data_IF_095835484391
#
_entry.id   IF_095835484391
#
_cell.length_a   1.000
_cell.length_b   1.000
_cell.length_c   1.000
_cell.angle_alpha   90.00
_cell.angle_beta   90.00
_cell.angle_gamma   90.00
#
_symmetry.space_group_name_H-M   'P 1'
#
loop_
_entity.id
_entity.type
_entity.pdbx_description
1 polymer ?
#
# COMPACT_ATOMS: atom_id res chain seq x y z
N UNK A 1 42.78 -40.05 -1.15
CA UNK A 1 43.55 -40.34 -0.52
C UNK A 1 43.23 -39.12 0.72
N UNK A 2 42.02 -39.27 1.37
CA UNK A 2 41.07 -38.58 2.32
C UNK A 2 41.68 -38.17 3.61
N UNK A 3 42.13 -37.21 3.88
CA UNK A 3 42.58 -36.05 4.95
C UNK A 3 41.62 -35.81 6.06
N UNK A 4 40.48 -36.50 6.46
CA UNK A 4 39.23 -35.52 6.95
C UNK A 4 40.06 -35.66 8.70
N UNK A 5 41.31 -34.79 8.73
CA UNK A 5 41.97 -34.20 10.39
C UNK A 5 40.09 -33.87 11.02
N UNK A 6 39.87 -34.54 12.21
CA UNK A 6 39.26 -34.27 13.22
C UNK A 6 39.28 -32.40 13.38
N UNK A 7 38.32 -31.84 13.04
CA UNK A 7 38.82 -30.17 13.85
C UNK A 7 38.15 -30.51 15.22
N UNK A 8 38.73 -29.33 15.31
CA UNK A 8 38.72 -29.31 17.04
C UNK A 8 37.68 -28.30 17.77
N UNK A 9 36.75 -28.64 18.52
CA UNK A 9 35.62 -27.98 18.90
C UNK A 9 35.91 -26.30 18.76
N UNK A 10 36.82 -25.65 18.68
CA UNK A 10 37.22 -24.64 18.83
C UNK A 10 37.05 -24.36 17.16
N UNK A 11 37.93 -24.61 16.50
CA UNK A 11 38.10 -24.93 15.12
C UNK A 11 36.33 -24.39 14.35
N UNK A 12 35.73 -25.31 14.90
CA UNK A 12 34.75 -25.72 13.92
C UNK A 12 33.63 -24.67 14.44
N UNK A 13 33.92 -23.94 15.96
CA UNK A 13 33.12 -22.43 16.22
C UNK A 13 33.37 -21.68 15.06
N UNK A 14 34.92 -21.17 14.82
CA UNK A 14 35.56 -20.37 13.95
C UNK A 14 35.06 -20.72 12.41
N UNK A 15 34.96 -22.07 12.02
CA UNK A 15 34.55 -22.19 10.61
C UNK A 15 33.00 -21.66 10.89
N UNK A 16 31.99 -21.77 12.06
CA UNK A 16 30.13 -21.76 11.73
C UNK A 16 30.67 -20.06 11.88
N UNK A 17 31.40 -19.24 11.92
CA UNK A 17 31.24 -17.74 11.97
C UNK A 17 32.10 -17.38 10.45
N UNK A 18 32.87 -17.72 10.47
CA UNK A 18 33.09 -17.57 9.07
C UNK A 18 32.18 -17.81 7.95
N UNK A 19 31.34 -19.05 7.40
CA UNK A 19 30.88 -19.36 6.83
C UNK A 19 29.44 -17.97 6.96
N UNK A 20 28.60 -17.49 9.01
CA UNK A 20 27.79 -17.13 8.90
C UNK A 20 28.27 -15.47 8.20
N UNK A 21 29.37 -15.48 8.16
CA UNK A 21 29.62 -13.69 7.86
C UNK A 21 29.81 -13.62 6.37
N UNK A 22 30.63 -14.90 5.42
CA UNK A 22 30.92 -14.34 4.31
C UNK A 22 29.98 -15.51 3.38
N UNK A 23 29.18 -15.99 3.43
CA UNK A 23 27.72 -16.34 2.90
C UNK A 23 27.97 -17.37 2.15
N UNK A 24 29.97 -17.93 2.38
CA UNK A 24 29.97 -19.78 1.60
C UNK A 24 29.90 -20.62 1.92
N UNK A 25 28.87 -21.45 1.13
CA UNK A 25 28.58 -22.65 1.44
C UNK A 25 29.28 -23.85 1.35
N UNK A 26 30.50 -23.46 0.76
CA UNK A 26 31.46 -24.37 -0.03
C UNK A 26 32.84 -24.38 1.72
N UNK A 27 32.16 -25.72 2.21
CA UNK A 27 32.82 -26.31 3.43
C UNK A 27 34.57 -26.38 3.41
N UNK A 28 34.94 -26.84 1.79
CA UNK A 28 36.36 -27.26 1.54
C UNK A 28 37.20 -26.44 1.60
N UNK A 29 36.70 -25.44 0.81
CA UNK A 29 37.06 -23.84 0.43
C UNK A 29 37.76 -23.06 2.01
N UNK A 30 36.37 -23.04 3.02
CA UNK A 30 36.43 -22.29 3.83
C UNK A 30 37.27 -22.96 4.52
N UNK A 31 37.50 -24.02 4.66
CA UNK A 31 38.79 -25.00 5.96
C UNK A 31 39.79 -24.56 5.39
N UNK A 32 40.18 -24.75 3.81
CA UNK A 32 41.37 -24.36 3.21
C UNK A 32 42.03 -22.98 3.53
N UNK A 33 40.74 -21.56 3.57
CA UNK A 33 41.13 -20.32 3.74
C UNK A 33 41.46 -19.97 5.31
N UNK A 34 40.97 -21.01 5.69
CA UNK A 34 41.46 -21.00 7.41
C UNK A 34 42.23 -21.85 7.88
N UNK A 35 43.15 -22.70 6.98
CA UNK A 35 44.32 -23.21 7.63
C UNK A 35 45.62 -22.51 7.27
N UNK A 36 45.35 -22.00 5.61
CA UNK A 36 46.35 -20.91 5.32
C UNK A 36 46.55 -19.64 6.19
N UNK A 37 45.40 -19.32 7.13
CA UNK A 37 45.49 -18.31 8.27
C UNK A 37 45.47 -18.48 9.25
N UNK A 38 46.20 -19.43 9.81
CA UNK A 38 46.13 -19.58 11.01
C UNK A 38 45.07 -19.93 12.07
N UNK A 39 44.03 -20.54 11.39
CA UNK A 39 42.94 -20.02 12.02
C UNK A 39 42.19 -18.76 12.67
N UNK A 40 42.83 -17.47 12.09
CA UNK A 40 43.02 -16.10 12.18
C UNK A 40 41.50 -15.67 11.51
N UNK A 41 39.98 -15.30 12.10
CA UNK A 41 39.32 -15.35 11.58
C UNK A 41 38.73 -13.64 10.93
N UNK A 42 39.85 -13.02 11.27
CA UNK A 42 39.33 -11.50 11.23
C UNK A 42 40.34 -11.30 9.96
N UNK A 43 41.72 -12.11 9.57
CA UNK A 43 42.30 -12.06 8.82
C UNK A 43 41.94 -13.05 7.49
N UNK A 44 41.06 -13.93 7.30
CA UNK A 44 40.77 -14.86 6.48
C UNK A 44 39.52 -14.11 5.98
N UNK A 45 38.46 -13.56 6.22
CA UNK A 45 37.46 -12.70 5.94
C UNK A 45 38.13 -11.66 5.27
N UNK A 46 39.31 -10.78 5.78
CA UNK A 46 39.57 -9.50 4.92
C UNK A 46 40.02 -10.57 3.70
N UNK A 47 40.88 -11.40 3.30
CA UNK A 47 41.43 -11.68 2.41
C UNK A 47 40.53 -12.63 1.51
N UNK A 48 39.47 -12.75 2.04
CA UNK A 48 38.25 -13.66 1.23
C UNK A 48 37.46 -11.97 0.61
N UNK A 49 37.12 -11.49 1.28
CA UNK A 49 36.27 -10.11 0.56
C UNK A 49 37.42 -9.24 -0.46
N UNK A 50 38.81 -8.78 -0.03
CA UNK A 50 39.59 -8.34 -1.03
C UNK A 50 39.43 -9.23 -2.48
N UNK A 51 39.67 -10.26 -2.30
CA UNK A 51 39.54 -12.13 -3.19
C UNK A 51 38.24 -11.43 -4.16
N UNK A 52 37.19 -11.14 -3.24
CA UNK A 52 35.85 -11.16 -4.18
C UNK A 52 35.61 -9.63 -5.17
N UNK A 53 36.47 -8.24 -4.54
CA UNK A 53 36.36 -7.12 -5.04
C UNK A 53 36.87 -7.01 -6.47
N UNK A 54 38.46 -7.61 -6.40
CA UNK A 54 38.99 -7.93 -7.46
C UNK A 54 38.39 -8.93 -8.88
N UNK A 55 37.21 -10.10 -8.07
CA UNK A 55 36.71 -10.94 -9.12
C UNK A 55 35.81 -9.96 -9.84
N UNK A 56 35.09 -9.47 -8.80
CA UNK A 56 33.42 -8.37 -9.29
C UNK A 56 34.25 -7.46 -10.29
N UNK A 57 35.54 -6.78 -9.82
CA UNK A 57 36.14 -5.67 -10.56
C UNK A 57 36.54 -6.09 -12.30
N UNK A 58 36.66 -7.82 -11.98
CA UNK A 58 37.02 -8.53 -13.58
C UNK A 58 35.78 -8.27 -14.53
N UNK A 59 34.85 -7.72 -14.09
CA UNK A 59 33.33 -8.30 -14.84
C UNK A 59 33.27 -6.58 -15.14
N UNK A 60 33.51 -5.84 -14.69
CA UNK A 60 33.53 -4.26 -14.84
C UNK A 60 34.15 -3.92 -15.97
N UNK A 61 35.34 -3.92 -16.47
CA UNK A 61 36.86 -3.59 -17.17
C UNK A 61 36.39 -3.75 -18.15
N UNK A 62 35.88 -4.40 -19.23
CA UNK A 62 35.73 -4.65 -20.21
C UNK A 62 35.19 -2.77 -21.37
N UNK A 63 34.38 -2.05 -20.75
CA UNK A 63 34.28 -1.28 -21.30
C UNK A 63 34.88 0.23 -20.72
N UNK A 64 35.99 0.72 -20.71
CA UNK A 64 36.31 2.15 -21.75
C UNK A 64 37.96 2.21 -21.42
N UNK A 65 38.29 1.47 -22.66
CA UNK A 65 39.95 1.84 -23.40
C UNK A 65 39.71 3.32 -23.59
N UNK A 66 40.70 4.16 -22.88
CA UNK A 66 40.98 5.30 -23.09
C UNK A 66 42.33 5.79 -22.59
N UNK A 67 42.77 5.82 -22.52
CA UNK A 67 44.46 6.89 -22.70
C UNK A 67 44.33 7.40 -21.05
N UNK A 68 45.60 7.49 -20.14
CA UNK A 68 46.93 8.73 -20.32
C UNK A 68 47.94 7.73 -19.22
N UNK A 69 49.01 7.85 -19.74
CA UNK A 69 50.48 7.58 -19.17
C UNK A 69 50.51 7.73 -17.65
N UNK A 70 51.31 6.95 -17.65
CA UNK A 70 52.23 6.37 -16.51
C UNK A 70 52.87 8.00 -15.84
N UNK A 71 52.71 7.53 -14.46
CA UNK A 71 54.02 8.41 -13.62
C UNK A 71 54.57 7.14 -12.91
N UNK A 72 55.33 6.35 -12.75
CA UNK A 72 55.89 5.32 -12.05
C UNK A 72 56.88 6.56 -10.55
N UNK A 73 56.51 6.22 -9.60
CA UNK A 73 57.17 5.98 -8.89
C UNK A 73 57.34 5.68 -7.20
N UNK A 74 58.03 4.05 -7.12
CA UNK A 74 58.49 4.33 -5.14
C UNK A 74 57.48 4.08 -4.10
N UNK A 75 57.99 2.42 -3.86
CA UNK A 75 57.26 1.77 -3.26
C UNK A 75 59.20 1.95 -2.49
N UNK A 76 59.45 2.52 -1.31
CA UNK A 76 60.24 2.27 -0.39
C UNK A 76 60.55 3.12 0.43
N UNK A 77 59.96 2.76 1.85
CA UNK A 77 60.53 2.28 3.13
C UNK A 77 59.37 2.16 4.07
N UNK A 78 59.79 1.54 5.06
CA UNK A 78 59.02 1.22 6.01
C UNK A 78 58.08 1.70 7.26
N UNK A 79 57.32 0.98 7.19
CA UNK A 79 57.26 0.33 8.72
C UNK A 79 58.01 1.27 9.81
N UNK A 80 57.49 2.38 10.25
CA UNK A 80 57.39 2.50 11.91
C UNK A 80 56.44 3.94 12.07
N UNK A 81 55.46 3.62 11.94
CA UNK A 81 54.03 5.00 12.81
C UNK A 81 52.99 4.01 13.00
N UNK A 82 53.55 2.87 14.02
CA UNK A 82 51.95 2.30 14.37
C UNK A 82 52.39 2.80 16.16
N UNK A 83 52.75 3.40 16.37
CA UNK A 83 53.38 4.24 17.57
C UNK A 83 52.73 5.13 17.86
N UNK A 84 52.89 6.36 16.97
CA UNK A 84 52.50 7.72 17.53
C UNK A 84 50.65 8.01 17.61
N UNK A 85 50.15 6.86 17.88
CA UNK A 85 48.15 6.76 18.23
C UNK A 85 47.48 7.15 19.19
N UNK A 86 48.31 7.10 20.43
CA UNK A 86 47.49 7.63 21.80
C UNK A 86 47.90 9.42 21.81
N UNK A 87 48.39 9.57 20.99
CA UNK A 87 49.17 11.40 21.85
C UNK A 87 48.35 13.03 21.00
N UNK A 88 47.93 12.47 19.11
CA UNK A 88 47.46 13.48 18.73
C UNK A 88 46.29 13.41 18.61
N UNK A 89 45.46 12.48 19.58
CA UNK A 89 43.77 12.58 19.46
C UNK A 89 43.48 13.92 20.65
N UNK A 90 44.37 14.12 21.67
CA UNK A 90 44.06 15.19 22.55
C UNK A 90 44.01 16.57 22.19
N UNK A 91 45.02 16.99 21.06
CA UNK A 91 44.83 17.97 20.26
C UNK A 91 44.06 18.17 19.55
N UNK A 92 43.71 17.56 18.63
CA UNK A 92 42.65 17.63 17.73
C UNK A 92 41.11 18.17 18.45
N UNK A 93 40.91 17.20 19.73
CA UNK A 93 39.37 17.63 20.62
C UNK A 93 39.34 18.88 20.88
N UNK A 94 40.78 19.28 21.37
CA UNK A 94 40.64 20.53 22.66
C UNK A 94 40.59 22.19 21.59
N UNK A 95 41.06 21.46 19.77
CA UNK A 95 41.08 22.65 19.11
C UNK A 95 39.79 22.78 18.86
N UNK A 96 39.05 21.61 18.33
CA UNK A 96 37.60 21.60 17.60
C UNK A 96 36.30 22.53 18.98
N UNK A 97 36.41 22.14 19.70
CA UNK A 97 35.88 22.66 20.88
C UNK A 97 35.95 24.09 20.88
N UNK A 98 36.90 24.49 21.09
CA UNK A 98 37.51 26.13 21.15
C UNK A 98 37.00 26.83 19.84
N UNK A 99 37.08 25.72 18.86
CA UNK A 99 36.49 26.96 17.41
C UNK A 99 34.56 26.81 17.66
N UNK A 100 34.02 25.75 18.17
CA UNK A 100 32.79 25.44 18.63
C UNK A 100 32.11 26.40 19.76
N UNK A 101 33.19 26.71 20.50
CA UNK A 101 33.07 27.81 21.60
C UNK A 101 32.63 29.27 21.34
N UNK A 102 33.99 29.86 20.25
CA UNK A 102 33.79 30.67 19.42
C UNK A 102 33.23 31.28 18.31
N UNK A 103 32.27 30.32 17.49
CA UNK A 103 31.52 30.75 17.09
C UNK A 103 29.88 30.64 17.83
N UNK A 104 30.21 30.15 18.86
CA UNK A 104 28.75 30.17 19.68
C UNK A 104 28.64 30.97 20.99
N UNK A 105 29.60 32.34 20.51
CA UNK A 105 29.80 33.40 21.87
C UNK A 105 28.82 33.99 20.83
N UNK A 106 27.34 33.59 20.53
CA UNK A 106 25.96 34.71 19.80
C UNK A 106 25.65 34.21 21.96
N UNK A 107 25.41 35.30 23.01
CA UNK A 107 24.15 34.86 23.74
C UNK A 107 22.57 35.32 22.84
N UNK A 108 22.29 34.17 22.42
CA UNK A 108 20.98 34.02 22.06
C UNK A 108 20.18 34.06 23.13
N UNK A 109 19.36 35.18 23.91
CA UNK A 109 18.38 35.33 25.02
C UNK A 109 17.09 34.28 24.20
N UNK A 110 17.09 33.14 24.71
CA UNK A 110 16.48 32.13 24.17
C UNK A 110 14.98 32.78 25.24
N UNK A 111 14.31 33.71 25.06
CA UNK A 111 12.96 34.29 25.28
C UNK A 111 11.95 35.01 24.39
N UNK A 112 11.93 34.84 23.33
CA UNK A 112 11.01 35.75 22.25
C UNK A 112 10.92 35.28 20.82
N UNK A 113 10.86 34.10 20.39
CA UNK A 113 11.12 33.75 18.76
C UNK A 113 10.03 33.71 18.13
N UNK A 114 8.69 34.00 18.89
CA UNK A 114 7.77 34.82 17.75
C UNK A 114 6.99 36.21 17.44
N UNK A 115 7.32 36.84 18.63
CA UNK A 115 7.59 38.56 18.46
C UNK A 115 8.62 38.78 17.37
N UNK A 116 9.42 38.14 17.68
CA UNK A 116 11.02 38.94 16.64
C UNK A 116 10.65 38.74 15.05
N UNK A 117 10.25 37.61 14.98
CA UNK A 117 9.95 37.27 13.26
C UNK A 117 8.82 38.07 12.74
N UNK A 118 7.66 38.26 13.32
CA UNK A 118 7.11 40.05 12.91
C UNK A 118 7.92 41.13 12.33
N UNK A 119 8.31 41.20 13.62
CA UNK A 119 9.09 42.76 13.60
C UNK A 119 9.95 42.44 12.73
N UNK A 120 11.04 41.90 12.80
CA UNK A 120 12.32 41.73 11.71
C UNK A 120 11.11 41.95 9.57
N UNK A 121 10.26 40.90 9.59
CA UNK A 121 9.28 41.60 8.71
C UNK A 121 8.93 42.63 8.36
N UNK A 122 7.97 43.34 9.27
CA UNK A 122 7.53 44.81 9.24
C UNK A 122 9.28 45.63 9.03
N UNK A 123 9.81 45.47 9.72
CA UNK A 123 11.56 46.43 8.91
C UNK A 123 11.64 46.47 7.92
N UNK A 124 11.45 44.63 7.49
CA UNK A 124 11.72 44.81 5.95
C UNK A 124 11.03 45.76 4.94
N UNK A 125 9.85 45.76 5.24
CA UNK A 125 8.84 46.62 5.15
C UNK A 125 9.06 47.56 5.01
N UNK A 126 9.08 48.12 5.71
CA UNK A 126 9.43 49.59 6.34
C UNK A 126 10.81 49.87 5.19
N UNK A 127 11.56 49.51 5.46
CA UNK A 127 12.73 49.51 4.97
C UNK A 127 12.78 49.84 3.10
N UNK A 128 11.55 48.49 2.51
CA UNK A 128 11.67 48.63 1.01
C UNK A 128 10.81 49.98 1.11
N UNK A 129 9.64 50.04 1.51
CA UNK A 129 9.03 51.94 1.16
C UNK A 129 9.88 52.76 1.80
N UNK A 130 10.58 52.97 2.15
CA UNK A 130 11.41 53.89 2.43
C UNK A 130 12.08 54.33 1.30
N UNK A 131 13.35 53.21 0.55
CA UNK A 131 13.40 52.76 -0.57
C UNK A 131 12.68 53.32 -1.78
N UNK A 132 11.43 53.02 -2.47
CA UNK A 132 10.80 53.21 -3.05
C UNK A 132 10.23 55.00 -2.75
N UNK A 133 10.02 55.47 -1.71
CA UNK A 133 9.63 56.60 -1.58
C UNK A 133 10.38 57.73 -2.00
N UNK A 134 12.05 57.45 -1.39
CA UNK A 134 12.97 58.12 -1.17
C UNK A 134 14.01 58.38 -2.66
N UNK A 135 14.16 56.91 -3.43
CA UNK A 135 14.60 56.63 -3.97
C UNK A 135 14.49 56.34 -5.58
N UNK A 136 12.90 56.15 -5.53
CA UNK A 136 11.81 56.48 -7.09
C UNK A 136 12.45 55.84 -8.41
N UNK A 137 12.62 54.46 -8.30
CA UNK A 137 12.85 53.79 -9.40
C UNK A 137 13.16 52.30 -9.79
N UNK A 138 13.47 50.98 -10.73
CA UNK A 138 13.61 50.06 -11.11
C UNK A 138 13.88 49.51 -9.63
N UNK A 139 13.81 48.89 -8.82
CA UNK A 139 14.67 48.47 -7.54
C UNK A 139 14.93 46.71 -7.68
N UNK A 140 16.03 46.35 -7.29
CA UNK A 140 16.01 44.52 -6.99
C UNK A 140 14.79 44.00 -5.85
N UNK A 141 14.56 42.91 -6.02
CA UNK A 141 13.68 41.90 -5.35
C UNK A 141 14.10 41.98 -3.98
N UNK A 142 14.05 43.00 -3.25
CA UNK A 142 14.38 42.52 -1.89
C UNK A 142 13.55 41.33 -0.99
N UNK A 143 14.57 40.59 -0.04
CA UNK A 143 13.79 39.69 0.49
C UNK A 143 13.20 40.03 1.88
N UNK A 144 11.91 39.68 1.75
CA UNK A 144 11.07 40.17 3.23
C UNK A 144 11.34 39.19 3.98
N UNK A 145 11.99 39.54 5.30
CA UNK A 145 12.25 38.72 6.20
C UNK A 145 13.78 39.41 7.20
N UNK A 146 14.05 38.52 7.79
CA UNK A 146 15.44 38.56 8.53
C UNK A 146 16.75 37.80 7.68
N UNK A 147 17.72 38.71 8.45
CA UNK A 147 18.78 38.38 7.68
C UNK A 147 18.99 36.47 7.74
N UNK A 148 18.79 35.75 9.15
CA UNK A 148 18.85 34.65 9.03
C UNK A 148 17.61 33.42 8.25
N UNK A 149 16.74 34.24 8.07
CA UNK A 149 15.64 33.47 7.39
C UNK A 149 16.01 33.81 5.43
N UNK A 150 16.64 34.68 5.09
CA UNK A 150 17.42 34.86 3.92
C UNK A 150 18.77 34.08 3.62
N UNK A 151 19.21 33.71 4.85
CA UNK A 151 20.26 32.72 4.56
C UNK A 151 20.01 31.36 4.98
N UNK A 152 19.21 31.04 5.01
CA UNK A 152 18.43 29.94 5.56
C UNK A 152 17.62 29.49 4.17
N UNK A 153 16.89 30.52 3.56
CA UNK A 153 16.49 30.31 2.20
C UNK A 153 17.72 30.23 0.99
N UNK A 154 18.74 30.77 1.04
CA UNK A 154 19.69 30.72 0.21
C UNK A 154 20.47 29.78 0.59
N UNK A 155 20.48 28.83 1.47
CA UNK A 155 21.17 27.78 1.97
C UNK A 155 20.13 26.53 1.35
N UNK A 156 18.89 26.03 1.19
CA UNK A 156 17.58 25.23 0.79
C UNK A 156 17.76 24.90 -0.77
N UNK A 157 17.84 26.42 -1.10
CA UNK A 157 17.45 26.61 -2.85
C UNK A 157 18.93 26.76 -3.45
N UNK A 158 19.90 26.30 -3.02
CA UNK A 158 21.33 26.96 -3.32
C UNK A 158 21.74 27.48 -4.02
N UNK A 159 21.04 29.38 -3.81
CA UNK A 159 21.70 30.45 -4.66
C UNK A 159 22.45 31.09 -3.76
N UNK A 160 22.93 32.62 -4.92
CA UNK A 160 23.70 33.48 -3.97
C UNK A 160 22.71 34.43 -2.93
N UNK A 161 23.77 34.89 -2.12
CA UNK A 161 22.98 35.79 -1.43
C UNK A 161 23.46 37.35 -1.38
N UNK A 162 23.08 38.41 -1.94
CA UNK A 162 23.55 39.20 -1.89
C UNK A 162 22.83 40.41 -0.82
N UNK A 163 23.84 40.75 0.30
CA UNK A 163 23.77 41.45 1.52
C UNK A 163 24.11 43.09 1.09
N UNK A 164 23.01 43.89 1.13
CA UNK A 164 23.62 45.28 1.12
C UNK A 164 23.51 46.25 2.40
N UNK A 165 24.30 46.60 2.85
CA UNK A 165 23.99 47.51 3.99
C UNK A 165 23.69 48.91 4.03
N UNK A 166 23.00 49.96 4.34
CA UNK A 166 23.46 51.75 4.31
C UNK A 166 23.13 51.90 5.24
N UNK A 167 23.89 52.99 5.47
CA UNK A 167 23.96 53.88 6.73
C UNK A 167 23.00 54.94 7.27
N UNK A 168 22.61 55.83 8.09
CA UNK A 168 21.80 57.23 8.27
C UNK A 168 22.81 58.15 7.80
N UNK A 169 23.58 57.98 7.19
CA UNK A 169 23.88 59.06 6.08
C UNK A 169 23.21 59.26 4.23
N UNK A 170 22.52 60.37 4.24
CA UNK A 170 22.04 60.84 3.16
C UNK A 170 22.67 61.04 2.33
N UNK A 171 23.43 61.49 1.98
CA UNK A 171 23.93 61.92 0.88
C UNK A 171 24.58 60.81 -0.33
N UNK A 172 25.42 59.63 0.58
CA UNK A 172 26.61 58.47 0.69
C UNK A 172 24.82 57.48 -0.55
N UNK A 173 24.10 57.52 0.67
CA UNK A 173 23.08 56.60 0.19
C UNK A 173 22.08 57.13 -1.24
N UNK A 174 21.97 58.34 -0.72
CA UNK A 174 21.38 58.39 -2.73
C UNK A 174 21.92 58.32 -3.53
N UNK A 175 23.04 58.64 -3.66
CA UNK A 175 24.20 58.42 -4.91
C UNK A 175 24.31 56.93 -5.31
N UNK A 176 24.67 55.96 -4.12
CA UNK A 176 24.72 54.71 -4.63
C UNK A 176 23.50 54.11 -4.48
N UNK A 177 21.88 54.58 -4.17
CA UNK A 177 21.09 53.76 -4.29
C UNK A 177 20.43 54.24 -5.88
N UNK A 178 20.35 55.28 -5.73
CA UNK A 178 19.71 55.92 -7.27
C UNK A 178 20.71 55.56 -8.62
N UNK A 179 22.14 55.50 -8.15
CA UNK A 179 23.15 55.35 -9.24
C UNK A 179 23.25 54.02 -9.79
N UNK A 180 23.61 53.05 -8.89
CA UNK A 180 24.18 51.88 -8.46
C UNK A 180 22.96 50.60 -8.37
N UNK A 181 22.38 50.89 -7.01
CA UNK A 181 21.76 49.68 -6.80
C UNK A 181 20.20 49.79 -7.93
N UNK A 182 19.87 51.29 -8.14
CA UNK A 182 18.63 51.07 -8.85
C UNK A 182 18.75 50.67 -10.76
N UNK A 183 19.95 50.72 -11.24
CA UNK A 183 20.92 50.71 -12.18
C UNK A 183 20.18 49.34 -12.67
N UNK A 184 19.03 49.73 -14.33
CA UNK A 184 18.01 48.79 -14.91
C UNK A 184 19.29 47.38 -15.17
N UNK A 185 20.22 47.41 -15.58
CA UNK A 185 20.87 46.23 -16.32
C UNK A 185 21.69 45.21 -14.75
N UNK A 186 21.65 45.85 -13.29
CA UNK A 186 21.89 45.27 -12.26
C UNK A 186 20.85 44.87 -12.13
N UNK A 187 19.63 45.51 -12.37
CA UNK A 187 18.05 44.34 -11.59
C UNK A 187 18.23 43.34 -12.51
N UNK A 188 18.21 43.46 -14.01
CA UNK A 188 17.93 41.86 -14.64
C UNK A 188 18.72 40.97 -14.55
N UNK A 189 20.01 41.37 -14.28
CA UNK A 189 21.11 40.56 -14.04
C UNK A 189 20.38 39.83 -12.75
N UNK A 190 20.56 40.52 -11.59
CA UNK A 190 19.67 39.64 -10.53
C UNK A 190 18.71 38.82 -10.53
N UNK A 191 17.30 39.60 -11.68
CA UNK A 191 16.67 38.79 -11.98
C UNK A 191 16.81 37.63 -13.06
N UNK A 192 17.97 37.37 -13.54
CA UNK A 192 18.16 36.30 -14.73
C UNK A 192 18.84 35.54 -13.54
N UNK A 193 19.88 35.66 -12.89
CA UNK A 193 20.38 34.98 -12.47
C UNK A 193 19.25 34.44 -10.89
N UNK A 194 18.32 34.76 -10.32
CA UNK A 194 17.99 34.65 -9.58
C UNK A 194 18.58 34.18 -8.11
N UNK A 195 19.45 35.72 -7.72
CA UNK A 195 19.86 35.95 -6.94
C UNK A 195 19.35 36.97 -5.52
N UNK A 196 19.30 36.02 -4.53
CA UNK A 196 18.34 36.54 -3.13
C UNK A 196 18.84 38.10 -2.86
N UNK A 197 18.66 39.38 -2.93
CA UNK A 197 19.04 40.60 -2.54
C UNK A 197 18.76 40.73 -0.49
N UNK A 198 18.97 40.90 0.12
CA UNK A 198 18.69 41.45 1.57
C UNK A 198 19.49 42.67 1.65
N UNK A 199 18.27 43.82 1.93
CA UNK A 199 18.87 44.88 2.38
C UNK A 199 18.43 45.23 3.72
N UNK A 200 19.39 45.98 4.35
CA UNK A 200 19.09 46.65 5.45
C UNK A 200 20.21 47.98 6.30
N UNK A 201 19.29 48.75 7.28
CA UNK A 201 20.01 50.29 7.60
C UNK A 201 20.56 49.75 8.79
N UNK A 202 21.88 50.08 9.36
CA UNK A 202 22.77 49.76 10.37
C UNK A 202 21.94 50.70 11.46
N UNK A 203 20.98 51.10 11.56
CA UNK A 203 20.36 51.81 12.34
C UNK A 203 19.56 50.78 13.42
N UNK A 204 19.20 49.87 12.25
CA UNK A 204 18.94 48.79 13.11
C UNK A 204 19.75 47.46 13.41
N UNK A 205 19.32 46.82 14.92
CA UNK A 205 19.65 46.26 15.44
C UNK A 205 20.53 44.65 14.57
N UNK A 206 19.17 44.48 13.76
CA UNK A 206 19.43 43.50 12.88
C UNK A 206 21.07 43.41 11.82
N UNK A 207 20.57 44.59 10.83
CA UNK A 207 21.72 45.34 10.14
C UNK A 207 23.07 45.35 11.02
N UNK A 208 23.24 45.70 12.16
CA UNK A 208 24.39 46.56 12.78
C UNK A 208 25.05 45.26 13.38
N UNK A 209 24.07 44.16 13.61
CA UNK A 209 25.09 42.40 14.06
C UNK A 209 25.39 41.86 13.09
N UNK A 210 24.95 42.11 11.51
CA UNK A 210 25.30 41.49 10.17
C UNK A 210 26.42 42.29 9.79
N UNK A 211 26.43 43.93 9.97
CA UNK A 211 27.33 44.64 9.36
C UNK A 211 28.99 43.90 10.56
N UNK A 212 28.98 43.76 11.49
CA UNK A 212 29.96 42.94 12.65
C UNK A 212 29.94 42.06 12.28
N UNK A 213 29.53 40.93 11.84
CA UNK A 213 29.61 39.66 11.27
C UNK A 213 30.37 38.84 9.97
N UNK A 214 29.92 40.32 9.15
CA UNK A 214 30.48 40.76 7.76
C UNK A 214 31.89 41.31 7.36
N UNK A 215 32.39 41.89 8.64
CA UNK A 215 33.18 42.85 8.99
C UNK A 215 33.37 44.27 8.41
N UNK A 216 32.17 44.78 7.73
CA UNK A 216 31.79 46.05 7.07
C UNK A 216 32.90 46.85 7.66
N UNK A 217 33.68 47.93 7.20
CA UNK A 217 34.67 49.17 7.76
C UNK A 217 34.36 50.15 7.04
N UNK A 218 33.64 50.07 5.81
CA UNK A 218 33.26 51.43 5.20
C UNK A 218 31.78 50.72 4.18
N UNK A 219 30.80 52.21 4.39
CA UNK A 219 29.37 52.37 4.03
C UNK A 219 29.17 53.28 2.36
N UNK A 220 28.29 52.65 1.65
CA UNK A 220 27.62 51.68 1.73
C UNK A 220 28.53 50.28 1.75
N UNK A 221 27.58 49.11 1.85
CA UNK A 221 29.01 48.34 2.07
C UNK A 221 27.91 46.68 1.18
N UNK A 222 28.38 45.92 -0.18
CA UNK A 222 28.16 45.10 -0.78
C UNK A 222 28.55 43.61 -0.50
N UNK A 223 28.12 42.54 0.20
CA UNK A 223 28.73 41.33 0.45
C UNK A 223 28.12 40.13 -0.32
N UNK A 224 29.18 39.38 -0.94
CA UNK A 224 28.01 38.47 -1.90
C UNK A 224 28.62 36.89 -0.90
N UNK A 225 27.83 36.56 -0.74
CA UNK A 225 27.36 34.48 0.26
C UNK A 225 27.55 34.24 -1.01
N UNK A 226 28.30 32.74 -1.20
CA UNK A 226 27.70 31.93 -1.74
C UNK A 226 28.24 30.18 -1.23
N UNK A 227 28.15 29.56 -1.81
CA UNK A 227 28.33 28.55 -1.55
C UNK A 227 29.92 27.68 -1.23
N UNK A 228 30.22 27.58 -0.49
CA UNK A 228 32.03 27.41 -0.31
C UNK A 228 32.02 25.47 -0.16
N UNK A 229 32.33 24.68 -0.79
CA UNK A 229 32.75 23.65 -0.16
C UNK A 229 34.28 23.15 0.77
N UNK A 230 33.87 23.59 2.19
CA UNK A 230 34.84 23.17 3.00
C UNK A 230 35.35 21.75 2.72
N UNK A 231 36.86 21.23 3.27
CA UNK A 231 37.40 19.86 2.74
C UNK A 231 35.97 18.92 3.16
N UNK A 232 35.11 18.61 4.20
CA UNK A 232 34.47 17.84 3.71
C UNK A 232 33.08 17.42 3.44
N UNK A 233 32.57 18.00 2.35
CA UNK A 233 31.35 18.24 1.26
C UNK A 233 30.01 18.45 1.84
N UNK A 234 30.30 19.67 2.78
CA UNK A 234 29.22 20.05 3.49
C UNK A 234 28.96 21.14 2.85
N UNK A 235 28.12 21.72 2.14
CA UNK A 235 28.04 22.91 1.50
C UNK A 235 27.81 24.39 2.41
N UNK A 236 28.94 25.12 2.76
CA UNK A 236 28.55 26.13 3.37
C UNK A 236 28.08 27.31 3.33
N UNK A 237 27.07 28.33 3.34
CA UNK A 237 27.04 29.68 2.57
C UNK A 237 28.15 30.28 3.79
N UNK A 238 29.40 30.95 2.99
CA UNK A 238 30.68 32.04 3.47
C UNK A 238 30.12 33.15 2.24
N UNK A 239 30.86 34.10 3.31
CA UNK A 239 31.19 34.84 2.15
C UNK A 239 32.56 35.05 1.63
N UNK A 240 31.86 35.09 0.41
CA UNK A 240 32.81 35.27 -0.85
C UNK A 240 33.54 35.94 -1.29
N UNK A 241 32.97 37.69 -1.58
CA UNK A 241 33.63 38.50 -2.35
C UNK A 241 32.97 39.83 -1.08
N UNK A 242 33.54 41.23 -1.00
CA UNK A 242 33.16 42.32 -0.41
C UNK A 242 33.27 43.70 -1.13
N UNK A 243 32.29 44.38 -1.38
CA UNK A 243 33.08 45.47 -1.80
C UNK A 243 32.16 47.09 -0.72
N UNK A 244 33.44 47.89 -0.24
CA UNK A 244 32.98 48.47 0.44
C UNK A 244 33.41 50.08 0.35
N UNK A 245 32.15 50.77 0.52
CA UNK A 245 32.45 52.79 -0.30
C UNK A 245 31.66 52.62 -1.42
N UNK A 246 31.92 53.89 -1.60
CA UNK A 246 30.94 54.08 -2.81
C UNK A 246 31.18 53.26 -4.27
N UNK A 247 30.22 52.22 -4.46
CA UNK A 247 30.50 51.32 -5.30
C UNK A 247 29.95 52.06 -6.82
N UNK A 248 30.31 51.48 -8.20
CA UNK A 248 29.53 51.75 -9.19
C UNK A 248 28.92 50.17 -9.63
N UNK A 249 27.73 50.65 -10.31
CA UNK A 249 26.84 48.99 -10.83
C UNK A 249 28.08 48.17 -11.59
N UNK A 250 28.99 49.13 -12.57
CA UNK A 250 29.70 47.98 -13.09
C UNK A 250 31.09 47.14 -11.86
N UNK A 251 31.27 47.37 -10.73
CA UNK A 251 32.22 46.81 -10.34
C UNK A 251 31.25 45.68 -9.29
N UNK A 252 29.79 46.14 -9.34
CA UNK A 252 29.28 45.22 -8.45
C UNK A 252 28.66 43.82 -9.92
N UNK A 253 28.17 44.19 -10.67
CA UNK A 253 28.09 43.45 -11.89
C UNK A 253 29.39 42.64 -12.37
N UNK A 254 30.84 43.00 -12.40
CA UNK A 254 31.62 42.30 -12.38
C UNK A 254 32.39 41.08 -11.72
N UNK A 255 32.14 41.54 -10.02
CA UNK A 255 32.03 40.79 -8.97
C UNK A 255 31.02 39.48 -9.21
N UNK A 256 29.86 39.80 -9.40
CA UNK A 256 28.82 38.86 -9.66
C UNK A 256 29.39 37.88 -10.71
N UNK A 257 29.58 38.37 -12.26
CA UNK A 257 29.74 37.88 -13.42
C UNK A 257 30.68 36.82 -12.77
N UNK A 258 32.33 37.29 -12.30
CA UNK A 258 33.63 36.49 -11.93
C UNK A 258 33.10 35.23 -11.05
N UNK A 259 32.35 35.34 -10.31
CA UNK A 259 31.74 34.32 -9.10
C UNK A 259 30.82 33.66 -9.50
N UNK A 260 30.00 33.93 -10.66
CA UNK A 260 28.90 32.70 -10.99
C UNK A 260 29.86 31.94 -11.88
N UNK A 261 30.93 32.61 -12.88
CA UNK A 261 31.84 31.54 -13.66
C UNK A 261 32.75 30.67 -12.67
N UNK A 262 32.80 31.05 -11.51
CA UNK A 262 33.62 30.22 -11.04
C UNK A 262 32.68 29.08 -10.41
N UNK A 263 31.86 29.41 -9.20
CA UNK A 263 31.53 28.53 -8.86
C UNK A 263 29.96 27.55 -9.41
N UNK A 264 29.76 28.18 -10.78
CA UNK A 264 28.68 27.58 -11.72
C UNK A 264 28.90 25.75 -12.08
N UNK A 265 29.98 25.52 -11.80
CA UNK A 265 30.33 24.19 -12.26
C UNK A 265 30.10 23.01 -10.35
N UNK A 266 30.37 23.70 -9.95
CA UNK A 266 30.22 23.30 -8.56
C UNK A 266 28.62 23.07 -7.82
N UNK A 267 28.02 24.58 -7.83
CA UNK A 267 26.84 24.23 -7.85
C UNK A 267 25.82 23.85 -8.54
N UNK A 268 26.12 23.89 -10.02
CA UNK A 268 25.57 22.87 -10.74
C UNK A 268 25.56 20.91 -10.38
N UNK A 269 26.62 21.09 -9.75
CA UNK A 269 26.84 19.39 -9.31
C UNK A 269 25.72 18.89 -8.01
N UNK A 270 26.19 19.77 -6.97
CA UNK A 270 25.36 19.79 -5.78
C UNK A 270 23.74 19.62 -6.58
N UNK A 271 23.13 20.34 -6.75
CA UNK A 271 21.93 20.85 -7.82
C UNK A 271 21.31 19.36 -8.25
N UNK A 272 22.03 19.23 -9.47
CA UNK A 272 21.81 17.66 -9.77
C UNK A 272 22.07 16.69 -8.74
N UNK A 273 23.02 16.46 -7.58
CA UNK A 273 22.91 15.14 -7.30
C UNK A 273 21.60 15.25 -5.76
N UNK A 274 21.11 16.74 -5.96
CA UNK A 274 19.72 17.08 -5.11
C UNK A 274 18.33 16.51 -5.81
N UNK A 275 18.59 16.38 -7.05
CA UNK A 275 17.67 16.39 -8.15
C UNK A 275 17.38 14.88 -8.17
N UNK A 276 18.89 14.51 -8.29
CA UNK A 276 18.65 12.88 -8.39
C UNK A 276 18.50 12.07 -7.51
N UNK A 277 18.52 12.63 -5.80
CA UNK A 277 18.08 12.24 -5.12
C UNK A 277 16.72 11.97 -4.70
N UNK A 278 15.57 13.11 -5.33
CA UNK A 278 14.55 13.88 -5.12
C UNK A 278 13.97 13.01 -5.74
N UNK A 279 14.19 12.59 -7.11
CA UNK A 279 13.56 11.50 -8.56
C UNK A 279 13.42 10.06 -8.17
N UNK A 280 15.06 9.40 -7.07
CA UNK A 280 15.04 8.37 -6.75
C UNK A 280 14.06 8.34 -5.85
N UNK A 281 13.76 9.35 -5.09
CA UNK A 281 12.64 8.71 -3.60
C UNK A 281 11.17 9.05 -4.64
N UNK A 282 11.23 9.71 -4.99
CA UNK A 282 9.72 9.83 -5.90
C UNK A 282 9.54 8.63 -6.62
N UNK A 283 10.17 8.11 -6.88
CA UNK A 283 10.16 6.70 -8.11
C UNK A 283 10.24 5.30 -7.31
N UNK A 284 10.72 5.64 -6.06
CA UNK A 284 10.58 4.47 -4.99
C UNK A 284 8.87 4.66 -4.65
N UNK A 285 8.33 5.48 -3.90
CA UNK A 285 7.22 6.13 -3.82
C UNK A 285 5.93 5.54 -4.46
N UNK A 286 6.36 6.14 -5.74
CA UNK A 286 5.42 5.50 -6.54
C UNK A 286 5.16 3.77 -6.87
N UNK A 287 6.43 3.60 -7.01
CA UNK A 287 6.62 1.52 -6.84
C UNK A 287 6.36 1.01 -5.59
N UNK A 288 6.26 1.93 -4.48
CA UNK A 288 5.88 1.19 -3.17
C UNK A 288 3.85 1.62 -3.21
N UNK A 289 3.80 2.25 -3.61
CA UNK A 289 2.43 2.34 -4.01
C UNK A 289 1.49 1.56 -5.35
N UNK A 290 2.29 0.82 -6.05
CA UNK A 290 1.90 0.60 -7.09
C UNK A 290 1.50 -1.24 -6.72
N UNK A 291 2.69 -1.30 -6.01
CA UNK A 291 2.54 -2.86 -5.01
C UNK A 291 1.45 -2.90 -3.95
N UNK A 292 1.47 -1.84 -3.34
CA UNK A 292 0.34 -2.06 -2.53
C UNK A 292 -0.95 -2.03 -3.25
N UNK A 293 -1.27 -1.58 -4.38
CA UNK A 293 -2.79 -1.48 -4.85
C UNK A 293 -2.39 -2.66 -5.79
N UNK A 294 -1.30 -3.15 -6.09
CA UNK A 294 -1.18 -4.66 -6.27
C UNK A 294 -1.78 -5.57 -5.70
N UNK A 295 -1.42 -5.74 -4.42
CA UNK A 295 -1.67 -6.62 -3.18
C UNK A 295 -3.09 -6.44 -3.30
N UNK A 296 -3.25 -5.05 -2.82
CA UNK A 296 -5.24 -5.30 -2.27
C UNK A 296 -5.86 -5.84 -3.73
N UNK A 297 -5.36 -5.88 -4.92
CA UNK A 297 -6.08 -6.17 -5.77
C UNK A 297 -6.41 -7.64 -5.96
N UNK A 298 -5.04 -8.32 -5.58
CA UNK A 298 -5.08 -10.20 -5.54
C UNK A 298 -5.74 -10.44 -4.37
N UNK A 299 -5.69 -9.73 -2.81
CA UNK A 299 -6.64 -10.05 -1.57
C UNK A 299 -8.02 -10.03 -2.43
N UNK A 300 -8.49 -8.96 -2.55
CA UNK A 300 -9.98 -8.89 -3.13
C UNK A 300 -10.06 -9.82 -4.47
N UNK A 301 -9.54 -10.38 -4.97
CA UNK A 301 -9.82 -11.70 -5.91
C UNK A 301 -9.42 -12.60 -5.06
N UNK A 302 -8.63 -13.07 -4.48
CA UNK A 302 -8.73 -14.07 -3.58
C UNK A 302 -9.80 -14.67 -2.73
N UNK A 303 -10.64 -13.05 -2.13
CA UNK A 303 -11.67 -13.16 -0.61
C UNK A 303 -12.90 -13.40 -2.03
N UNK A 304 -13.53 -12.83 -3.42
CA UNK A 304 -14.36 -12.97 -3.91
C UNK A 304 -13.96 -14.69 -4.54
N UNK A 305 -13.25 -15.07 -4.53
CA UNK A 305 -13.02 -16.67 -5.57
C UNK A 305 -13.44 -17.62 -3.98
N UNK A 306 -12.73 -17.51 -2.78
CA UNK A 306 -13.08 -17.93 -1.98
C UNK A 306 -15.08 -17.89 -1.70
N UNK A 307 -15.55 -16.72 -1.79
CA UNK A 307 -17.12 -16.23 -1.30
C UNK A 307 -17.44 -17.60 -2.11
N UNK A 308 -17.43 -16.97 -3.87
CA UNK A 308 -17.72 -18.16 -4.95
C UNK A 308 -17.90 -19.77 -4.62
N UNK A 309 -16.41 -20.04 -4.04
CA UNK A 309 -16.19 -21.28 -4.08
C UNK A 309 -17.26 -21.85 -2.60
N UNK A 310 -17.61 -20.99 -1.76
CA UNK A 310 -18.49 -21.52 -0.33
C UNK A 310 -19.58 -21.25 -1.01
N UNK A 311 -19.98 -20.54 -1.82
CA UNK A 311 -21.71 -20.31 -2.44
C UNK A 311 -21.94 -21.32 -3.35
N UNK A 312 -21.27 -21.84 -4.00
CA UNK A 312 -21.08 -23.20 -4.82
C UNK A 312 -21.21 -24.36 -4.51
N UNK A 313 -20.46 -24.34 -3.19
CA UNK A 313 -20.36 -25.72 -2.43
C UNK A 313 -21.74 -25.47 -1.20
N UNK A 314 -22.44 -24.37 -1.07
CA UNK A 314 -23.76 -24.35 -0.02
C UNK A 314 -24.96 -24.77 -1.28
N UNK A 315 -24.64 -24.11 -2.59
CA UNK A 315 -26.00 -24.46 -3.54
C UNK A 315 -25.80 -26.34 -3.78
N UNK A 316 -25.04 -26.66 -3.87
CA UNK A 316 -24.33 -28.55 -3.89
C UNK A 316 -24.99 -28.87 -2.91
N UNK A 317 -24.81 -28.56 -1.50
CA UNK A 317 -25.18 -28.95 -0.40
C UNK A 317 -26.93 -29.25 -0.23
N UNK A 318 -27.44 -28.08 -0.68
CA UNK A 318 -28.86 -27.92 -0.70
C UNK A 318 -29.47 -28.40 -1.50
N UNK A 319 -28.98 -28.95 -2.93
CA UNK A 319 -29.54 -29.47 -3.65
C UNK A 319 -29.31 -30.88 -3.47
N UNK A 320 -28.32 -31.59 -2.85
CA UNK A 320 -28.02 -33.28 -2.32
C UNK A 320 -29.22 -33.45 -1.57
N UNK A 321 -29.51 -32.31 -0.59
CA UNK A 321 -30.06 -32.54 0.76
C UNK A 321 -31.62 -32.27 -0.03
N UNK A 322 -31.85 -31.58 -1.24
CA UNK A 322 -33.26 -31.38 -1.52
C UNK A 322 -33.94 -32.54 -2.36
N UNK A 323 -32.90 -33.65 -2.98
CA UNK A 323 -32.65 -34.68 -3.80
C UNK A 323 -33.06 -36.07 -2.84
N UNK A 324 -32.06 -35.86 -1.72
CA UNK A 324 -33.22 -36.60 -0.44
C UNK A 324 -33.36 -36.19 0.52
N UNK A 325 -34.44 -35.61 -0.04
CA UNK A 325 -35.59 -35.47 0.50
C UNK A 325 -37.05 -35.70 -0.29
N UNK A 326 -36.86 -35.17 -1.25
CA UNK A 326 -37.83 -35.81 -2.26
C UNK A 326 -37.71 -37.81 -3.00
N UNK A 327 -36.95 -37.95 -2.92
CA UNK A 327 -36.71 -39.42 -3.03
C UNK A 327 -37.00 -39.83 -1.85
N UNK A 328 -36.72 -39.58 -0.58
CA UNK A 328 -37.14 -40.19 0.86
C UNK A 328 -38.96 -40.21 0.86
N UNK A 329 -39.43 -38.92 0.45
CA UNK A 329 -40.93 -38.63 0.46
C UNK A 329 -41.93 -39.27 -0.64
N UNK A 330 -41.00 -39.63 -1.87
CA UNK A 330 -41.39 -40.55 -2.84
C UNK A 330 -41.16 -42.06 -2.44
N UNK A 331 -40.37 -42.68 -1.93
CA UNK A 331 -40.01 -44.02 -0.94
C UNK A 331 -41.47 -43.83 0.20
N UNK A 332 -41.86 -43.52 0.82
CA UNK A 332 -42.67 -43.17 1.41
C UNK A 332 -44.15 -43.24 1.25
N UNK A 333 -44.27 -42.28 0.14
CA UNK A 333 -45.54 -42.45 -0.30
C UNK A 333 -45.97 -43.82 -1.10
N UNK A 334 -44.94 -44.45 -1.91
CA UNK A 334 -44.53 -45.63 -2.48
C UNK A 334 -45.25 -46.67 -1.61
N UNK A 335 -45.13 -46.68 -0.35
CA UNK A 335 -44.85 -48.05 0.65
C UNK A 335 -46.12 -47.55 1.29
N UNK A 336 -46.71 -46.03 1.68
CA UNK A 336 -48.10 -46.18 2.01
C UNK A 336 -49.19 -46.73 1.19
N UNK A 337 -48.98 -46.55 -0.08
CA UNK A 337 -49.86 -46.57 -1.25
C UNK A 337 -50.02 -48.26 -1.50
N UNK A 338 -48.92 -48.93 -1.28
CA UNK A 338 -48.51 -50.35 -0.89
C UNK A 338 -49.20 -51.22 0.17
N UNK A 339 -49.16 -49.97 1.69
CA UNK A 339 -50.11 -51.14 2.75
C UNK A 339 -51.73 -50.40 2.13
N UNK A 340 -52.12 -49.28 1.35
CA UNK A 340 -53.11 -49.46 1.23
C UNK A 340 -53.74 -50.44 0.12
N UNK A 341 -53.20 -50.64 -0.32
CA UNK A 341 -53.47 -52.02 -1.34
C UNK A 341 -53.67 -53.00 -0.91
N UNK A 342 -53.04 -53.33 0.49
CA UNK A 342 -53.27 -54.94 1.05
C UNK A 342 -54.10 -54.35 2.30
N UNK A 343 -54.55 -53.43 2.68
CA UNK A 343 -55.49 -52.93 3.86
C UNK A 343 -57.03 -53.03 2.99
N UNK A 344 -57.20 -52.83 1.74
CA UNK A 344 -58.27 -52.49 1.40
C UNK A 344 -59.02 -53.64 1.35
N UNK A 345 -60.33 -53.89 1.63
CA UNK A 345 -61.53 -55.17 1.81
C UNK A 345 -61.57 -55.87 0.14
N UNK A 346 -61.26 -57.13 -0.08
CA UNK A 346 -61.88 -57.30 -0.82
C UNK A 346 -62.99 -57.33 -2.09
N UNK A 347 -63.48 -57.58 -2.80
CA UNK A 347 -64.29 -57.20 -3.87
C UNK A 347 -65.36 -58.18 -3.20
N UNK A 348 -66.77 -57.76 -2.82
CA UNK A 348 -67.74 -58.63 -2.58
C UNK A 348 -68.62 -59.49 -3.77
N UNK A 349 -68.77 -60.68 -3.63
CA UNK A 349 -69.10 -61.59 -4.74
C UNK A 349 -70.43 -60.48 -5.58
N UNK A 350 -70.63 -61.40 -6.45
CA UNK A 350 -72.30 -61.19 -7.30
C UNK A 350 -73.77 -61.51 -6.54
N UNK A 351 -73.46 -62.00 -5.78
CA UNK A 351 -74.35 -62.80 -4.78
C UNK A 351 -74.82 -62.13 -3.46
N UNK A 352 -73.98 -61.18 -3.33
CA UNK A 352 -73.91 -60.69 -2.05
C UNK A 352 -74.72 -59.60 -1.86
N UNK A 353 -76.10 -59.69 -1.20
CA UNK A 353 -76.90 -58.54 -0.75
C UNK A 353 -76.43 -57.11 0.00
N UNK A 354 -76.69 -56.15 -0.70
CA UNK A 354 -76.00 -54.94 -0.03
C UNK A 354 -74.92 -54.38 -0.53
N UNK A 355 -74.61 -54.53 -1.86
CA UNK A 355 -73.44 -54.33 -2.93
C UNK A 355 -73.90 -52.84 -3.58
N UNK A 356 -72.62 -51.89 -3.64
CA UNK A 356 -72.96 -50.68 -4.36
C UNK A 356 -72.12 -50.88 -5.66
N UNK A 357 -72.48 -50.94 -7.12
CA UNK A 357 -71.48 -50.61 -8.13
C UNK A 357 -71.33 -49.42 -8.51
N UNK A 358 -70.16 -49.11 -8.61
CA UNK A 358 -69.29 -47.97 -8.66
C UNK A 358 -68.47 -47.99 -9.67
N UNK A 359 -68.83 -47.10 -11.17
CA UNK A 359 -67.64 -47.09 -12.23
C UNK A 359 -66.77 -45.92 -12.52
N UNK A 360 -65.58 -45.92 -12.46
CA UNK A 360 -64.66 -44.74 -12.57
C UNK A 360 -63.90 -44.70 -13.86
N UNK A 361 -63.98 -43.40 -14.59
CA UNK A 361 -63.62 -42.82 -15.68
C UNK A 361 -62.17 -42.04 -15.26
N UNK A 362 -61.08 -43.26 -15.95
CA UNK A 362 -59.66 -42.59 -15.11
C UNK A 362 -59.51 -41.93 -16.63
N UNK A 363 -58.46 -40.53 -16.10
CA UNK A 363 -57.96 -39.56 -16.73
C UNK A 363 -56.97 -40.47 -18.17
N UNK A 364 -56.99 -41.19 -18.35
CA UNK A 364 -56.29 -42.07 -19.45
C UNK A 364 -57.38 -42.91 -20.19
N UNK A 365 -58.61 -42.36 -20.11
CA UNK A 365 -60.37 -43.29 -20.63
C UNK A 365 -60.44 -44.21 -20.51
N UNK A 366 -59.36 -45.11 -19.16
CA UNK A 366 -59.56 -46.87 -19.34
C UNK A 366 -60.71 -46.53 -18.26
N UNK A 367 -62.09 -47.67 -18.28
CA UNK A 367 -62.90 -47.15 -17.17
C UNK A 367 -62.87 -48.51 -16.24
N UNK A 368 -62.82 -48.51 -14.93
CA UNK A 368 -62.83 -49.55 -13.82
C UNK A 368 -63.98 -49.48 -13.19
N UNK A 369 -64.28 -50.62 -13.36
CA UNK A 369 -65.91 -51.16 -12.55
C UNK A 369 -65.44 -52.09 -11.11
N UNK A 370 -65.94 -51.69 -9.91
CA UNK A 370 -65.43 -52.73 -9.01
C UNK A 370 -66.90 -52.36 -8.21
N UNK A 371 -66.98 -53.44 -6.93
CA UNK A 371 -68.21 -53.65 -6.23
C UNK A 371 -67.58 -53.32 -4.81
N UNK A 372 -68.39 -52.33 -4.10
CA UNK A 372 -68.16 -51.96 -2.48
C UNK A 372 -69.14 -52.36 -1.62
N UNK A 373 -69.45 -52.85 -0.17
CA UNK A 373 -70.42 -53.13 0.17
C UNK A 373 -70.69 -51.39 0.96
N UNK A 374 -71.73 -51.71 1.28
CA UNK A 374 -72.65 -50.77 1.97
C UNK A 374 -71.93 -49.74 3.04
N UNK A 375 -70.79 -50.62 3.98
CA UNK A 375 -70.71 -50.15 5.41
C UNK A 375 -69.56 -49.67 4.59
N UNK A 376 -68.80 -49.87 4.30
CA UNK A 376 -67.40 -49.46 3.52
C UNK A 376 -67.21 -48.15 3.66
N UNK A 377 -66.30 -47.50 4.00
CA UNK A 377 -66.03 -46.21 4.01
C UNK A 377 -65.85 -45.33 2.67
N UNK A 378 -65.82 -44.00 2.50
CA UNK A 378 -66.08 -43.37 1.28
C UNK A 378 -64.14 -42.95 1.19
N UNK A 379 -63.57 -43.11 2.20
CA UNK A 379 -61.78 -43.07 2.26
C UNK A 379 -61.37 -44.28 1.39
N UNK A 380 -62.05 -45.62 1.69
CA UNK A 380 -61.64 -46.60 0.55
C UNK A 380 -61.59 -46.91 -0.96
N UNK A 381 -63.18 -46.14 -1.30
CA UNK A 381 -62.82 -45.97 -2.24
C UNK A 381 -61.93 -44.50 -2.96
N UNK A 382 -61.39 -43.71 -2.09
CA UNK A 382 -60.22 -42.97 -2.61
C UNK A 382 -58.86 -43.91 -2.70
N UNK A 383 -59.09 -44.96 -1.72
CA UNK A 383 -57.66 -45.82 -1.27
C UNK A 383 -57.55 -46.38 -2.63
N UNK A 384 -58.74 -46.78 -3.32
CA UNK A 384 -59.05 -48.11 -4.33
C UNK A 384 -58.17 -47.52 -5.47
N UNK A 385 -58.53 -46.36 -5.86
CA UNK A 385 -58.27 -45.34 -7.11
C UNK A 385 -56.77 -44.99 -6.90
N UNK A 386 -56.05 -44.51 -5.62
CA UNK A 386 -54.80 -44.73 -5.68
C UNK A 386 -54.20 -45.91 -5.56
N UNK A 387 -54.60 -46.87 -5.24
CA UNK A 387 -53.91 -48.47 -5.28
C UNK A 387 -53.85 -49.05 -6.83
N UNK A 388 -54.29 -48.30 -7.78
CA UNK A 388 -54.80 -48.81 -8.95
C UNK A 388 -53.65 -48.51 -10.22
N UNK A 389 -52.94 -49.54 -10.20
CA UNK A 389 -51.59 -49.74 -10.76
C UNK A 389 -50.01 -49.74 -9.59
N UNK A 390 -50.10 -49.67 -8.55
CA UNK A 390 -49.44 -50.43 -7.84
C UNK A 390 -49.49 -52.01 -7.63
N UNK A 391 -47.83 -52.28 -7.84
CA UNK A 391 -47.90 -53.87 -7.40
C UNK A 391 -47.38 -54.29 -6.27
N UNK A 392 -48.66 -54.95 -5.71
CA UNK A 392 -48.41 -56.03 -4.13
C UNK A 392 -46.82 -57.37 -4.08
N UNK A 393 -46.70 -57.14 -5.06
CA UNK A 393 -45.94 -58.04 -5.00
C UNK A 393 -44.38 -58.35 -4.16
N UNK A 394 -44.35 -59.16 -2.99
CA UNK A 394 -43.57 -59.60 -2.04
C UNK A 394 -43.53 -58.61 -0.63
N UNK A 395 -44.35 -58.06 -0.12
CA UNK A 395 -44.51 -57.06 0.53
C UNK A 395 -45.30 -57.32 1.88
N UNK A 396 -44.43 -57.59 3.15
CA UNK A 396 -44.94 -57.53 4.51
C UNK A 396 -45.38 -56.51 5.10
N UNK A 397 -46.66 -55.50 4.91
CA UNK A 397 -46.43 -54.18 5.55
C UNK A 397 -47.95 -54.22 6.50
N UNK A 398 -47.47 -54.66 7.62
CA UNK A 398 -48.20 -54.97 8.78
C UNK A 398 -48.31 -53.70 9.56
N UNK A 399 -47.53 -52.92 9.30
CA UNK A 399 -47.81 -51.48 9.74
C UNK A 399 -47.62 -50.08 9.33
N UNK A 400 -48.64 -48.86 9.34
CA UNK A 400 -48.62 -47.97 8.46
C UNK A 400 -47.15 -46.91 8.94
N UNK A 401 -46.83 -46.38 8.24
CA UNK A 401 -45.76 -44.88 8.24
C UNK A 401 -45.91 -43.96 9.50
N UNK A 402 -45.21 -44.12 10.19
CA UNK A 402 -46.29 -43.28 11.55
C UNK A 402 -46.65 -41.72 11.43
N UNK A 403 -45.31 -41.04 10.60
CA UNK A 403 -45.43 -39.99 10.09
C UNK A 403 -45.89 -39.42 8.79
N UNK A 404 -46.12 -39.94 7.95
CA UNK A 404 -46.63 -40.12 6.55
C UNK A 404 -48.13 -39.59 6.48
N UNK A 405 -48.17 -37.94 6.33
CA UNK A 405 -49.75 -37.48 6.17
C UNK A 405 -50.05 -37.63 4.68
N UNK A 406 -50.84 -39.11 4.24
CA UNK A 406 -51.14 -38.78 2.91
C UNK A 406 -52.44 -37.93 2.41
N UNK A 407 -52.03 -37.46 1.03
CA UNK A 407 -52.43 -36.16 0.41
C UNK A 407 -53.22 -37.19 -0.95
N UNK A 408 -54.09 -37.67 -1.44
CA UNK A 408 -54.73 -37.66 -2.83
C UNK A 408 -54.70 -37.07 -3.65
N UNK A 409 -53.95 -36.91 -4.98
CA UNK A 409 -53.69 -36.57 -5.54
C UNK A 409 -54.82 -35.79 -6.93
N UNK A 410 -56.08 -36.30 -6.47
CA UNK A 410 -57.04 -36.31 -7.29
C UNK A 410 -58.51 -36.30 -6.78
N UNK A 411 -59.30 -35.83 -7.36
CA UNK A 411 -60.89 -35.90 -6.75
C UNK A 411 -61.65 -36.90 -7.46
N UNK A 412 -62.85 -36.99 -6.83
CA UNK A 412 -64.15 -37.65 -7.36
C UNK A 412 -65.20 -37.06 -7.77
N UNK A 413 -65.56 -37.03 -9.08
CA UNK A 413 -66.57 -35.96 -9.62
C UNK A 413 -67.86 -36.58 -9.64
N UNK A 414 -69.23 -36.91 -9.28
CA UNK A 414 -70.31 -37.31 -10.02
C UNK A 414 -70.51 -36.44 -11.03
N UNK A 415 -70.77 -37.09 -12.24
CA UNK A 415 -71.51 -36.70 -13.61
C UNK A 415 -73.23 -36.06 -13.63
N UNK A 416 -73.78 -35.61 -14.10
CA UNK A 416 -74.83 -33.99 -14.06
C UNK A 416 -75.56 -34.60 -12.55
N UNK A 417 -76.14 -33.58 -11.47
CA UNK A 417 -75.73 -33.03 -11.65
C UNK A 417 -74.15 -32.63 -10.71
N UNK A 418 -73.26 -32.08 -11.56
CA UNK A 418 -71.48 -32.09 -11.19
C UNK A 418 -71.36 -31.76 -9.44
N UNK A 419 -70.90 -32.93 -8.91
CA UNK A 419 -70.45 -32.55 -7.30
C UNK A 419 -69.10 -33.20 -7.22
N UNK A 420 -68.10 -32.84 -6.82
CA UNK A 420 -67.16 -33.43 -6.04
C UNK A 420 -67.31 -34.04 -4.60
N UNK A 421 -66.89 -35.47 -4.89
CA UNK A 421 -67.04 -36.06 -3.07
C UNK A 421 -65.69 -35.55 -2.44
N UNK A 422 -65.83 -34.75 -1.60
CA UNK A 422 -64.97 -34.69 -0.49
C UNK A 422 -64.48 -35.51 0.34
N UNK A 423 -63.64 -35.66 0.77
CA UNK A 423 -63.30 -35.58 2.23
C UNK A 423 -63.38 -35.56 2.97
N UNK A 424 -64.50 -34.39 3.15
CA UNK A 424 -64.21 -33.62 4.74
C UNK A 424 -64.90 -34.33 6.06
N UNK A 425 -65.56 -35.59 6.03
CA UNK A 425 -65.94 -36.42 7.40
C UNK A 425 -65.47 -37.88 6.83
N UNK A 426 -64.57 -38.21 7.78
CA UNK A 426 -63.80 -39.82 7.80
C UNK A 426 -64.55 -40.47 7.96
N UNK A 427 -65.61 -40.11 8.03
CA UNK A 427 -66.69 -41.77 8.63
C UNK A 427 -67.99 -41.77 7.85
N UNK A 428 -68.04 -41.14 6.49
CA UNK A 428 -69.02 -41.32 5.94
C UNK A 428 -68.70 -42.96 4.94
N UNK A 429 -70.05 -43.58 5.13
CA UNK A 429 -70.29 -44.92 4.75
C UNK A 429 -70.87 -44.19 3.34
N UNK A 430 -70.49 -45.45 2.80
CA UNK A 430 -71.12 -45.57 0.37
C UNK A 430 -72.48 -45.05 1.04
N UNK A 431 -72.92 -46.02 1.73
CA UNK A 431 -74.45 -46.04 1.71
C UNK A 431 -75.34 -44.45 2.14
N UNK A 432 -74.48 -43.94 3.11
CA UNK A 432 -74.95 -42.37 3.50
C UNK A 432 -75.17 -41.62 2.38
N UNK A 433 -73.65 -42.14 1.35
CA UNK A 433 -73.82 -41.04 0.46
C UNK A 433 -74.82 -41.20 -0.84
N UNK A 434 -75.70 -40.45 -1.07
CA UNK A 434 -76.52 -40.34 -2.07
C UNK A 434 -76.13 -40.65 -3.74
N UNK A 435 -74.75 -39.74 -3.87
CA UNK A 435 -74.09 -40.19 -5.03
C UNK A 435 -73.07 -41.41 -5.18
N UNK A 436 -73.38 -41.92 -4.19
CA UNK A 436 -72.50 -43.35 -4.54
C UNK A 436 -73.30 -44.79 -4.35
N UNK A 437 -74.31 -44.32 -3.65
CA UNK A 437 -75.50 -45.29 -3.57
C UNK A 437 -77.00 -45.60 -4.16
N UNK A 438 -77.04 -46.57 -4.65
CA UNK A 438 -76.64 -47.65 -5.38
C UNK A 438 -75.74 -47.86 -6.30
N UNK A 439 -75.70 -47.30 -7.39
CA UNK A 439 -75.06 -47.17 -8.53
C UNK A 439 -74.33 -46.13 -8.67
N UNK A 440 -73.27 -46.10 -9.19
CA UNK A 440 -72.67 -44.41 -9.55
C UNK A 440 -71.26 -44.16 -10.74
N UNK A 441 -71.61 -43.77 -11.52
CA UNK A 441 -70.42 -43.28 -12.48
C UNK A 441 -69.80 -41.83 -11.62
N UNK A 442 -67.91 -42.12 -11.72
CA UNK A 442 -67.17 -41.18 -11.40
C UNK A 442 -66.03 -40.90 -12.18
N UNK A 443 -65.70 -39.81 -12.27
CA UNK A 443 -65.08 -39.41 -13.12
C UNK A 443 -63.70 -39.00 -11.87
N UNK A 444 -62.25 -39.01 -12.31
CA UNK A 444 -61.32 -38.91 -11.47
C UNK A 444 -60.30 -38.12 -12.09
N UNK A 445 -60.66 -36.69 -11.48
CA UNK A 445 -60.09 -35.28 -11.69
C UNK A 445 -58.75 -35.46 -10.81
N UNK A 446 -57.24 -35.09 -11.81
CA UNK A 446 -56.59 -35.07 -11.19
C UNK A 446 -56.40 -33.29 -10.22
N UNK A 447 -55.49 -33.16 -9.59
CA UNK A 447 -55.63 -32.04 -8.79
C UNK A 447 -54.68 -30.73 -9.36
N UNK A 448 -54.80 -30.15 -10.57
CA UNK A 448 -54.07 -29.48 -11.40
C UNK A 448 -53.88 -28.16 -10.03
N UNK A 449 -52.82 -28.39 -9.38
CA UNK A 449 -53.06 -26.79 -8.76
C UNK A 449 -51.40 -27.17 -7.67
N UNK A 450 -50.06 -26.51 -8.03
CA UNK A 450 -49.12 -26.01 -7.22
C UNK A 450 -49.18 -25.58 -5.99
N UNK A 451 -49.70 -26.34 -4.66
CA UNK A 451 -49.51 -26.02 -3.67
C UNK A 451 -48.69 -27.73 -2.55
N UNK A 452 -47.54 -27.77 -3.13
CA UNK A 452 -46.66 -28.81 -2.61
C UNK A 452 -45.87 -28.02 -1.59
#
# INVERSE_FOLDING_TARGET
>A
MSNSQALSTAQEQILLQFRAVTSNDDCENAVALLSQNNWEIEKAISEFLDGEEHRNNSYYETSSSRNRSDITESLSSSITTVVTFPVTLVWGVLGGLMTLLYSSLVPLDETSTQDEIGNSRIVALEFIQEFEENYGGARPEFFVGGYSEALSRAKQEAKYLLVVLLTDGPEVNRTFCRNTLASVKLVEFLREHRIIVWGGNTSESEAYQVSKTLQATAFPFVGLLGFQFVSDNSPSLSLIDKLQGPVTPEMILHMLTDQLHRTSTELQFVQREYQEREASRIIREQQDEAYRLSLLADQEKERQAEEKRRQRERERVEAEESEKARSKFEADRLRYRQYLATTIPKEPSSDEPNTARLSFKMANGAKVIRRFRGDEKVEDVYAFIDTLGVAVDGIETDNPVPEYKHRYTFHLVSPPPRAVIKLECQDQTIRDNSRLWPSANLLVEEIEGSEY
#
